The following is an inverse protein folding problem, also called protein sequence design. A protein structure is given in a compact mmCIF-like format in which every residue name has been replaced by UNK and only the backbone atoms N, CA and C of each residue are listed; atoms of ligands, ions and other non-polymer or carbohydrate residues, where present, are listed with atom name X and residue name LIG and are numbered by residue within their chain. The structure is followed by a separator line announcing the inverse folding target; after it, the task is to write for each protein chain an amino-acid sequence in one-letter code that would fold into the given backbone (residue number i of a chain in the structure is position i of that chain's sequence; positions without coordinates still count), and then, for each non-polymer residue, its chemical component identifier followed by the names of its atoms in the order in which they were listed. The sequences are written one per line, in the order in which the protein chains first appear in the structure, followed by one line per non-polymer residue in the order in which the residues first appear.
data_IF_902728222485
#
_entry.id   IF_902728222485
#
_cell.length_a   1.000
_cell.length_b   1.000
_cell.length_c   1.000
_cell.angle_alpha   90.00
_cell.angle_beta   90.00
_cell.angle_gamma   90.00
#
_symmetry.space_group_name_H-M   'P 1'
#
loop_
_entity.id
_entity.type
_entity.pdbx_description
1 polymer ?
#
# COMPACT_ATOMS: atom_id res chain seq x y z
N UNK A 1 -17.13 -33.47 26.96
CA UNK A 1 -16.49 -34.24 25.92
C UNK A 1 -16.89 -33.58 24.71
N UNK A 2 -15.67 -32.44 23.75
CA UNK A 2 -15.96 -31.98 22.82
C UNK A 2 -16.03 -30.04 22.96
N UNK A 3 -15.59 -29.85 23.49
CA UNK A 3 -15.37 -28.29 23.54
C UNK A 3 -14.21 -27.91 23.23
N UNK A 4 -14.27 -27.40 22.57
CA UNK A 4 -12.81 -26.56 21.68
C UNK A 4 -13.17 -25.40 22.04
N UNK A 5 -11.53 -24.89 23.07
CA UNK A 5 -11.68 -23.18 23.09
C UNK A 5 -10.78 -22.53 21.89
N UNK A 6 -11.57 -21.94 21.53
CA UNK A 6 -11.41 -20.92 20.05
C UNK A 6 -10.58 -19.70 20.72
N UNK A 7 -9.50 -19.05 20.58
CA UNK A 7 -9.09 -17.65 21.20
C UNK A 7 -8.97 -16.71 19.89
N UNK A 8 -9.74 -15.76 19.47
CA UNK A 8 -9.53 -15.23 18.81
C UNK A 8 -8.78 -13.55 18.79
N UNK A 9 -7.67 -13.50 18.38
CA UNK A 9 -6.83 -12.40 18.68
C UNK A 9 -6.73 -11.65 17.47
N UNK A 10 -7.09 -9.84 17.33
CA UNK A 10 -7.18 -9.44 16.26
C UNK A 10 -6.39 -8.37 16.69
N UNK A 11 -4.83 -8.56 15.96
CA UNK A 11 -3.57 -7.45 16.09
C UNK A 11 -4.11 -6.30 15.04
N UNK A 12 -4.00 -5.10 15.54
CA UNK A 12 -4.13 -4.14 14.99
C UNK A 12 -2.78 -3.42 14.98
N UNK A 13 -1.83 -3.36 13.36
CA UNK A 13 -0.68 -2.79 13.78
C UNK A 13 -0.30 -1.45 12.62
N UNK A 14 0.14 -0.35 13.39
CA UNK A 14 0.30 1.01 12.69
C UNK A 14 1.90 0.98 12.79
N UNK A 15 2.81 0.34 11.72
CA UNK A 15 3.98 0.41 11.51
C UNK A 15 4.31 -0.50 10.60
N UNK A 16 5.45 -0.08 9.81
CA UNK A 16 6.93 -0.68 9.00
C UNK A 16 7.48 -1.64 9.35
N UNK A 17 7.54 -3.10 8.82
CA UNK A 17 7.68 -4.38 9.38
C UNK A 17 9.16 -4.46 9.09
N UNK A 18 10.16 -3.23 8.62
CA UNK A 18 11.72 -3.64 8.28
C UNK A 18 12.70 -3.74 9.36
N UNK A 19 11.97 -3.10 10.75
CA UNK A 19 13.18 -3.15 11.32
C UNK A 19 12.75 -4.37 12.55
N UNK A 20 11.86 -4.91 12.14
CA UNK A 20 11.26 -5.81 13.62
C UNK A 20 12.62 -7.42 13.33
N UNK A 21 12.84 -7.70 14.69
CA UNK A 21 14.02 -8.34 14.65
C UNK A 21 13.21 -10.09 14.63
N UNK A 22 14.05 -11.04 14.03
CA UNK A 22 12.65 -12.25 14.26
C UNK A 22 13.19 -12.92 15.52
N UNK A 23 11.69 -13.34 16.23
CA UNK A 23 12.15 -13.56 17.88
C UNK A 23 11.25 -15.02 17.80
N UNK A 24 11.97 -16.35 18.32
CA UNK A 24 11.44 -17.74 18.39
C UNK A 24 9.94 -17.45 19.04
N UNK A 25 8.60 -17.95 18.79
CA UNK A 25 8.78 -19.06 17.53
C UNK A 25 9.01 -18.57 16.14
N UNK A 26 8.53 -17.23 15.75
CA UNK A 26 8.62 -16.52 14.58
C UNK A 26 10.05 -16.40 14.50
N UNK A 27 10.55 -16.95 13.32
CA UNK A 27 11.77 -16.54 12.93
C UNK A 27 11.84 -16.10 11.51
N UNK A 28 10.80 -15.81 10.80
CA UNK A 28 10.64 -14.87 9.54
C UNK A 28 11.19 -13.65 9.61
N UNK A 29 12.50 -13.13 8.75
CA UNK A 29 13.04 -11.63 8.92
C UNK A 29 12.17 -10.84 7.85
N UNK A 30 11.51 -9.13 8.32
CA UNK A 30 10.51 -8.37 7.36
C UNK A 30 9.30 -8.84 7.81
N UNK A 31 9.12 -9.69 8.50
CA UNK A 31 7.67 -10.01 9.01
C UNK A 31 7.25 -9.38 10.48
N UNK A 32 6.26 -9.03 10.74
CA UNK A 32 5.94 -8.74 12.05
C UNK A 32 5.29 -9.68 12.78
N UNK A 33 5.96 -10.51 13.77
CA UNK A 33 5.75 -11.90 14.57
C UNK A 33 4.46 -11.46 15.68
N UNK A 34 3.34 -12.49 16.08
CA UNK A 34 2.16 -11.90 16.88
C UNK A 34 2.77 -13.60 17.53
N UNK A 35 2.39 -12.97 18.88
CA UNK A 35 3.07 -14.76 19.52
C UNK A 35 1.86 -14.30 20.42
N UNK A 36 1.36 -15.35 20.57
CA UNK A 36 0.44 -16.25 21.96
C UNK A 36 0.94 -17.37 22.89
N UNK A 37 1.60 -16.91 24.08
CA UNK A 37 1.67 -17.65 25.26
C UNK A 37 0.40 -18.29 26.08
N UNK A 38 0.15 -19.62 25.87
CA UNK A 38 -0.70 -20.31 26.96
C UNK A 38 0.10 -20.94 27.96
N UNK A 39 -0.12 -20.36 29.06
CA UNK A 39 0.35 -21.08 30.33
C UNK A 39 -1.12 -21.13 31.68
N UNK A 40 -0.35 -21.96 32.38
CA UNK A 40 -1.59 -23.08 33.34
C UNK A 40 -3.04 -23.36 32.56
N UNK A 41 -2.88 -23.86 31.52
CA UNK A 41 -4.30 -23.82 30.75
C UNK A 41 -4.95 -25.64 31.30
N UNK A 42 -6.01 -25.22 31.71
CA UNK A 42 -6.44 -26.52 32.89
C UNK A 42 -8.00 -27.15 31.46
N UNK A 43 -7.85 -28.61 31.31
CA UNK A 43 -8.94 -29.22 31.04
C UNK A 43 -9.98 -30.03 31.94
N UNK A 44 -11.06 -29.56 31.99
CA UNK A 44 -11.79 -30.50 32.76
C UNK A 44 -12.80 -31.28 31.85
N UNK A 45 -13.06 -32.59 31.80
CA UNK A 45 -14.02 -33.44 31.06
C UNK A 45 -14.95 -33.82 31.60
N UNK A 46 -15.69 -33.43 32.65
CA UNK A 46 -16.70 -33.60 33.16
C UNK A 46 -17.49 -32.24 34.19
N UNK A 47 -16.68 -31.28 34.06
CA UNK A 47 -17.25 -30.18 34.63
C UNK A 47 -17.02 -30.34 36.00
N UNK A 48 -18.11 -29.49 36.89
CA UNK A 48 -18.31 -29.67 38.10
C UNK A 48 -18.89 -31.14 38.50
N UNK A 49 -18.28 -32.19 38.34
CA UNK A 49 -17.99 -33.65 38.47
C UNK A 49 -16.76 -34.06 38.99
N UNK A 50 -16.83 -35.57 39.43
CA UNK A 50 -15.51 -35.89 40.34
C UNK A 50 -14.41 -36.11 39.81
N UNK A 51 -13.91 -36.21 38.38
CA UNK A 51 -12.96 -35.89 37.82
C UNK A 51 -12.38 -35.33 37.90
N UNK A 52 -10.57 -35.30 38.18
CA UNK A 52 -9.59 -34.75 38.85
C UNK A 52 -9.26 -33.69 37.28
N UNK A 53 -9.10 -32.14 37.48
CA UNK A 53 -8.96 -31.46 36.27
C UNK A 53 -7.43 -31.74 36.30
N UNK A 54 -7.11 -32.26 34.43
CA UNK A 54 -5.57 -32.19 33.94
C UNK A 54 -5.08 -30.43 33.71
N UNK A 55 -3.71 -30.32 33.84
CA UNK A 55 -3.31 -29.34 33.65
C UNK A 55 -2.79 -29.94 31.91
N UNK A 56 -3.13 -28.96 30.39
CA UNK A 56 -2.93 -28.84 29.73
C UNK A 56 -0.94 -28.02 29.43
N UNK A 57 -0.45 -29.04 28.61
CA UNK A 57 1.02 -28.28 28.44
C UNK A 57 0.80 -26.59 27.78
N UNK A 58 2.14 -25.74 28.34
CA UNK A 58 2.06 -24.81 27.89
C UNK A 58 2.47 -24.83 26.20
N UNK A 59 1.80 -23.65 25.81
CA UNK A 59 2.08 -24.20 24.12
C UNK A 59 1.69 -22.58 23.66
N UNK A 60 2.61 -22.74 22.77
CA UNK A 60 2.90 -21.21 21.73
C UNK A 60 2.86 -21.44 20.21
N UNK A 61 1.84 -19.85 19.89
CA UNK A 61 1.34 -20.19 18.44
C UNK A 61 2.25 -18.94 18.34
N UNK A 62 2.38 -19.15 16.96
CA UNK A 62 2.84 -17.80 16.13
C UNK A 62 1.76 -17.84 14.80
N UNK A 63 1.73 -16.25 14.62
CA UNK A 63 1.04 -16.09 13.33
C UNK A 63 2.23 -14.55 12.83
N UNK A 64 2.69 -15.15 11.63
CA UNK A 64 3.45 -13.67 10.97
C UNK A 64 2.31 -12.75 10.30
N UNK A 65 2.80 -11.47 10.32
CA UNK A 65 2.29 -10.23 9.33
C UNK A 65 3.23 -10.31 8.19
N UNK A 66 3.32 -10.38 7.02
CA UNK A 66 3.90 -9.78 6.14
C UNK A 66 3.22 -8.22 5.83
N UNK A 67 3.72 -6.94 6.11
CA UNK A 67 3.39 -6.00 6.19
C UNK A 67 4.46 -5.36 4.80
N UNK A 68 3.67 -5.74 3.47
CA UNK A 68 4.17 -4.99 2.30
C UNK A 68 3.70 -3.17 2.19
N UNK A 69 4.93 -2.88 2.66
CA UNK A 69 4.98 -1.62 2.16
C UNK A 69 4.01 -0.39 2.29
N UNK A 70 3.90 -0.08 3.82
CA UNK A 70 2.91 0.86 4.25
C UNK A 70 3.30 2.36 4.06
N UNK A 71 4.20 2.45 3.22
CA UNK A 71 4.70 4.12 2.90
C UNK A 71 4.52 3.79 1.22
N UNK A 72 4.36 2.87 0.41
CA UNK A 72 4.00 2.92 -0.88
C UNK A 72 2.43 3.66 -0.73
N UNK A 73 2.67 4.74 -1.07
CA UNK A 73 1.82 5.69 -1.52
C UNK A 73 0.58 5.06 -2.01
N UNK A 74 -0.46 4.85 -1.40
CA UNK A 74 -1.85 4.74 -1.87
C UNK A 74 -2.22 5.38 -2.84
N UNK A 75 -1.60 5.03 -3.85
CA UNK A 75 -2.12 6.19 -5.49
C UNK A 75 -3.54 5.10 -5.40
N UNK A 76 -4.59 6.18 -5.69
CA UNK A 76 -6.27 6.26 -6.37
C UNK A 76 -6.35 6.41 -7.46
N UNK A 77 -7.14 5.84 -7.76
CA UNK A 77 -7.93 6.81 -9.62
C UNK A 77 -6.81 6.93 -10.26
N UNK A 78 -6.11 6.11 -10.76
CA UNK A 78 -4.66 6.14 -11.77
C UNK A 78 -5.15 6.48 -13.18
N UNK A 79 -5.30 7.33 -13.96
CA UNK A 79 -5.31 7.27 -15.17
C UNK A 79 -4.36 8.20 -16.15
N UNK A 80 -3.77 7.71 -17.69
CA UNK A 80 -3.18 7.73 -18.40
C UNK A 80 -3.70 8.14 -19.43
N UNK A 81 -4.67 9.61 -20.16
CA UNK A 81 -5.22 9.58 -21.24
C UNK A 81 -4.78 10.65 -22.39
N UNK A 82 -4.82 9.61 -23.68
CA UNK A 82 -4.04 11.09 -25.03
C UNK A 82 -5.52 12.03 -24.90
N UNK A 83 -4.98 13.05 -25.17
CA UNK A 83 -6.19 14.05 -25.40
C UNK A 83 -5.41 15.18 -26.36
N UNK A 84 -5.45 15.54 -26.95
CA UNK A 84 -5.45 16.72 -28.08
C UNK A 84 -4.09 17.45 -28.01
N UNK A 85 -3.85 18.09 -26.87
CA UNK A 85 -2.87 18.75 -26.53
C UNK A 85 -1.93 17.58 -26.02
N UNK A 86 -1.76 16.45 -25.91
CA UNK A 86 -0.74 16.03 -25.12
C UNK A 86 -1.24 14.54 -24.45
N UNK A 87 -0.34 13.89 -23.26
CA UNK A 87 -0.91 12.99 -22.42
C UNK A 87 -1.15 13.75 -21.22
N UNK A 88 -2.45 13.23 -20.86
CA UNK A 88 -3.38 13.91 -19.50
C UNK A 88 -2.86 12.58 -18.60
N UNK A 89 -2.50 12.99 -16.97
CA UNK A 89 -2.01 12.40 -16.13
C UNK A 89 -2.81 12.61 -15.02
N UNK A 90 -3.70 11.72 -14.41
CA UNK A 90 -4.07 11.61 -13.08
C UNK A 90 -4.28 10.63 -12.00
N UNK A 91 -3.88 11.18 -10.82
CA UNK A 91 -3.56 10.56 -9.80
C UNK A 91 -4.84 10.94 -8.91
N UNK A 92 -4.55 10.46 -7.02
CA UNK A 92 -5.47 10.43 -6.32
C UNK A 92 -4.20 10.14 -5.21
N UNK A 93 -3.98 11.11 -3.77
CA UNK A 93 -3.59 9.84 -3.02
C UNK A 93 -4.84 9.52 -1.94
N UNK A 94 -4.47 8.58 -1.14
CA UNK A 94 -5.08 8.20 -0.23
C UNK A 94 -4.85 9.11 1.27
N UNK A 95 -3.60 9.34 1.70
CA UNK A 95 -2.74 10.07 2.21
C UNK A 95 -1.39 10.49 2.22
N UNK A 96 -1.12 12.21 2.78
CA UNK A 96 -0.01 12.45 2.22
C UNK A 96 0.73 12.84 3.87
N UNK A 97 0.95 12.07 4.70
CA UNK A 97 1.50 12.60 6.27
C UNK A 97 3.23 12.67 5.80
N UNK A 98 3.36 12.16 4.64
CA UNK A 98 5.37 11.74 4.78
C UNK A 98 5.68 12.42 3.15
N UNK A 99 4.90 12.69 2.65
CA UNK A 99 4.96 13.13 0.71
C UNK A 99 5.66 14.98 0.49
N UNK A 100 6.58 15.39 0.62
CA UNK A 100 6.84 16.45 -0.16
C UNK A 100 5.92 16.91 -1.69
N UNK A 101 5.89 15.93 -2.90
CA UNK A 101 5.62 16.49 -4.05
C UNK A 101 6.00 14.96 -4.63
N UNK A 102 5.67 15.02 -6.43
CA UNK A 102 5.65 14.50 -7.23
C UNK A 102 6.86 14.91 -8.41
N UNK A 103 7.20 13.99 -8.98
CA UNK A 103 7.45 13.73 -10.34
C UNK A 103 6.67 12.71 -11.36
N UNK A 104 6.86 13.40 -12.13
CA UNK A 104 6.28 12.09 -13.58
C UNK A 104 7.62 12.17 -14.04
N UNK A 105 7.58 10.77 -14.87
CA UNK A 105 8.50 10.10 -15.67
C UNK A 105 7.66 9.29 -16.61
N UNK A 106 8.55 9.05 -17.94
CA UNK A 106 8.04 8.49 -19.11
C UNK A 106 9.30 7.72 -19.30
N UNK A 107 8.40 6.27 -19.36
CA UNK A 107 9.69 5.38 -20.02
C UNK A 107 8.92 4.75 -21.60
N UNK A 108 9.12 5.25 -22.60
CA UNK A 108 9.19 5.01 -23.97
C UNK A 108 9.52 3.64 -24.34
N UNK A 109 10.31 2.71 -23.69
CA UNK A 109 10.58 1.03 -24.29
C UNK A 109 11.92 1.10 -24.28
N UNK A 110 12.90 2.42 -24.55
CA UNK A 110 14.01 2.77 -24.81
C UNK A 110 14.71 3.40 -23.70
N UNK A 111 14.16 4.46 -23.19
CA UNK A 111 14.38 5.28 -22.13
C UNK A 111 13.84 5.70 -21.41
N UNK A 112 13.90 6.36 -19.76
CA UNK A 112 13.05 6.15 -18.79
C UNK A 112 13.64 7.96 -18.66
N UNK A 113 12.48 9.17 -18.82
CA UNK A 113 13.26 10.14 -18.85
C UNK A 113 12.17 11.27 -17.62
N UNK A 114 12.34 12.20 -17.05
CA UNK A 114 11.74 13.07 -16.17
C UNK A 114 10.60 13.87 -17.22
N UNK A 115 9.40 13.95 -16.78
CA UNK A 115 8.58 14.95 -17.93
C UNK A 115 8.35 16.51 -17.06
N UNK A 116 7.97 16.09 -15.92
CA UNK A 116 7.64 17.30 -14.93
C UNK A 116 8.82 18.36 -14.88
N UNK A 117 9.41 19.40 -15.30
CA UNK A 117 10.94 20.07 -14.79
C UNK A 117 11.03 20.27 -13.56
N UNK A 118 9.38 20.79 -13.06
CA UNK A 118 9.47 21.27 -11.74
C UNK A 118 8.78 19.94 -10.93
N UNK A 119 8.65 20.17 -9.76
CA UNK A 119 8.12 19.40 -8.24
C UNK A 119 7.09 19.91 -8.57
N UNK A 120 5.91 18.77 -8.39
CA UNK A 120 4.25 19.06 -8.29
C UNK A 120 4.28 18.78 -6.63
N UNK A 121 3.66 20.12 -5.71
CA UNK A 121 3.87 20.15 -4.80
C UNK A 121 2.51 18.91 -3.93
N UNK A 122 2.81 18.48 -3.07
CA UNK A 122 1.81 17.90 -2.52
C UNK A 122 0.91 18.88 -1.88
N UNK A 123 -0.44 19.05 -2.40
CA UNK A 123 -1.68 19.81 -1.64
C UNK A 123 -1.63 19.97 -0.08
N UNK A 124 -1.52 18.76 0.46
CA UNK A 124 -1.89 18.65 2.09
C UNK A 124 -0.79 17.99 2.41
N UNK A 125 0.62 18.14 2.26
CA UNK A 125 1.95 17.46 2.80
C UNK A 125 1.64 17.56 4.23
N UNK A 126 1.72 16.66 4.75
CA UNK A 126 1.92 15.81 5.93
C UNK A 126 0.63 15.99 7.20
N UNK A 127 0.12 15.42 6.25
CA UNK A 127 -1.59 15.27 6.45
C UNK A 127 -2.22 14.19 6.16
N UNK A 128 -3.18 13.91 7.44
CA UNK A 128 -3.70 11.94 6.88
C UNK A 128 -4.59 12.03 5.55
N UNK A 129 -4.96 13.03 5.27
CA UNK A 129 -5.77 13.23 4.33
C UNK A 129 -5.10 12.76 2.72
N UNK A 130 -5.83 12.42 1.74
CA UNK A 130 -5.05 12.88 0.34
C UNK A 130 -5.86 13.38 -0.54
N UNK A 131 -5.33 14.09 -1.63
CA UNK A 131 -5.73 14.89 -2.80
C UNK A 131 -5.49 14.07 -4.22
N UNK A 132 -6.61 14.92 -5.18
CA UNK A 132 -6.14 14.72 -6.44
C UNK A 132 -5.33 15.62 -7.26
N UNK A 133 -4.90 15.24 -8.48
CA UNK A 133 -3.46 15.69 -9.37
C UNK A 133 -3.80 15.23 -10.85
N UNK A 134 -3.45 16.66 -11.44
CA UNK A 134 -3.66 16.14 -12.88
C UNK A 134 -2.34 17.31 -13.30
N UNK A 135 -1.67 16.15 -14.18
CA UNK A 135 -0.47 17.07 -15.00
C UNK A 135 -0.60 16.64 -16.33
N UNK A 136 -0.44 17.47 -17.10
CA UNK A 136 0.01 17.22 -18.84
C UNK A 136 1.33 17.21 -19.20
N UNK A 137 1.90 16.41 -19.39
CA UNK A 137 2.48 15.80 -20.60
C UNK A 137 2.38 16.63 -22.23
N UNK A 138 2.70 18.22 -22.31
CA UNK A 138 2.19 18.96 -23.35
C UNK A 138 3.35 17.84 -24.68
N UNK A 139 2.32 18.33 -25.94
CA UNK A 139 3.08 17.48 -26.99
C UNK A 139 3.27 15.88 -27.51
N UNK A 140 3.23 15.57 -25.93
CA UNK A 140 3.49 14.13 -26.17
C UNK A 140 2.31 13.53 -26.91
N UNK A 141 2.50 12.02 -27.43
CA UNK A 141 2.41 11.31 -28.55
C UNK A 141 2.01 9.44 -27.47
N UNK A 142 1.49 9.47 -27.26
CA UNK A 142 1.28 8.16 -26.75
C UNK A 142 1.15 6.85 -27.30
N UNK A 143 2.09 5.88 -27.33
CA UNK A 143 2.41 5.03 -28.62
C UNK A 143 2.62 3.81 -27.38
N UNK A 144 2.41 2.50 -28.28
CA UNK A 144 2.03 1.30 -27.52
C UNK A 144 3.46 0.96 -26.94
N UNK A 145 3.83 0.92 -25.61
CA UNK A 145 4.62 0.24 -24.92
C UNK A 145 5.34 1.60 -24.01
N UNK A 146 4.54 2.40 -24.27
CA UNK A 146 5.02 3.52 -23.02
C UNK A 146 4.19 3.59 -21.89
N UNK A 147 5.17 4.26 -20.89
CA UNK A 147 4.64 3.62 -19.24
C UNK A 147 4.91 4.80 -17.99
N UNK A 148 4.23 5.59 -18.18
CA UNK A 148 4.36 6.67 -17.10
C UNK A 148 4.22 5.93 -15.68
N UNK A 149 5.65 6.85 -15.29
CA UNK A 149 5.20 6.81 -13.50
C UNK A 149 5.37 7.95 -13.15
N UNK A 150 4.59 7.47 -11.49
CA UNK A 150 4.73 8.70 -10.49
C UNK A 150 6.15 8.31 -9.50
N UNK A 151 6.95 9.62 -9.45
CA UNK A 151 8.12 9.49 -8.76
C UNK A 151 7.08 9.96 -7.39
N UNK A 152 7.40 9.70 -5.88
CA UNK A 152 6.75 10.19 -5.07
C UNK A 152 8.12 10.85 -4.17
N UNK A 153 8.15 12.18 -3.65
CA UNK A 153 9.29 12.45 -2.75
C UNK A 153 8.73 12.82 -1.61
N UNK A 154 9.37 11.77 -0.76
CA UNK A 154 9.07 11.62 1.03
C UNK A 154 9.86 13.01 1.51
N UNK A 155 9.18 13.25 2.91
CA UNK A 155 9.66 13.94 3.61
C UNK A 155 11.39 13.99 4.16
N UNK A 156 11.57 12.81 4.20
CA UNK A 156 13.07 12.39 4.20
C UNK A 156 13.78 12.31 3.66
N UNK A 157 13.64 13.08 2.39
CA UNK A 157 14.13 13.13 0.99
C UNK A 157 14.51 11.88 0.36
N UNK A 158 14.49 10.37 1.05
CA UNK A 158 13.90 9.69 0.24
C UNK A 158 13.10 9.64 -1.25
N UNK A 159 12.86 8.76 -2.78
CA UNK A 159 11.54 8.72 -3.69
C UNK A 159 11.55 7.82 -4.02
N UNK A 160 10.44 6.80 -4.39
CA UNK A 160 9.66 6.46 -5.09
C UNK A 160 8.57 6.14 -6.52
N UNK A 161 9.61 4.64 -6.98
CA UNK A 161 9.01 5.43 -8.12
C UNK A 161 7.32 3.97 -8.52
N UNK A 162 6.32 4.52 -9.02
CA UNK A 162 5.39 3.33 -9.18
C UNK A 162 5.08 3.32 -10.89
N UNK A 163 4.67 2.82 -11.66
CA UNK A 163 4.12 2.57 -12.77
C UNK A 163 2.47 3.03 -12.54
N UNK A 164 2.07 4.39 -13.35
CA UNK A 164 0.97 4.67 -13.75
C UNK A 164 0.20 3.48 -14.35
N UNK A 165 -0.90 2.96 -13.57
CA UNK A 165 -1.01 1.58 -14.78
C UNK A 165 -3.12 2.31 -15.29
N UNK A 166 -3.42 1.62 -16.02
CA UNK A 166 -4.50 2.11 -17.23
C UNK A 166 -4.43 3.28 -18.21
N UNK A 167 -3.49 3.22 -18.91
CA UNK A 167 -3.74 3.99 -20.24
C UNK A 167 -4.86 3.97 -21.13
N UNK A 168 -5.79 4.87 -21.04
CA UNK A 168 -7.02 5.00 -21.73
C UNK A 168 -7.16 5.44 -22.60
N UNK A 169 -6.94 5.69 -24.27
CA UNK A 169 -7.13 5.91 -25.34
C UNK A 169 -8.54 6.23 -25.19
N UNK A 170 -8.97 7.70 -25.29
CA UNK A 170 -10.30 8.15 -25.63
C UNK A 170 -10.33 8.22 -26.95
N UNK A 171 -11.88 7.73 -27.69
CA UNK A 171 -11.17 8.17 -28.99
C UNK A 171 -12.67 9.64 -28.72
N UNK A 172 -12.17 10.97 -29.56
CA UNK A 172 -12.54 12.06 -29.20
C UNK A 172 -14.08 12.28 -29.48
N UNK A 173 -14.73 12.93 -28.17
CA UNK A 173 -15.91 13.34 -28.40
C UNK A 173 -16.13 14.52 -28.71
N UNK A 174 -16.45 15.17 -29.40
CA UNK A 174 -16.20 16.87 -29.98
C UNK A 174 -17.74 17.75 -29.03
N UNK A 175 -17.79 18.47 -27.74
CA UNK A 175 -18.95 19.20 -27.71
C UNK A 175 -19.96 19.30 -29.12
N UNK A 176 -20.50 19.29 -29.14
CA UNK A 176 -21.74 19.76 -30.18
C UNK A 176 -22.05 21.14 -29.16
N UNK A 177 -21.69 22.25 -29.91
CA UNK A 177 -22.20 23.88 -29.39
C UNK A 177 -23.72 23.43 -30.68
N UNK A 178 -24.57 23.61 -29.77
CA UNK A 178 -25.62 23.81 -30.74
C UNK A 178 -25.86 25.45 -30.77
N UNK A 179 -25.81 25.97 -31.67
CA UNK A 179 -25.75 27.73 -32.37
C UNK A 179 -27.90 28.17 -31.64
#
# INVERSE_FOLDING_TARGET
PGASVSVVIVFKTEADSALVSPTPPCTQPGEAPNIVHIHNAQADMDGAGPLPVMNVPAYDACATVEITDPTAVQLADQQVIQVSDGVLIRWSTVTENDIVGFHIWRNNGSQVEQRSNEMIPAKISGQSGGASYEWLDAEATLHAGDIYLLEVVHTDGSTDRTPLHNAIKMPFYLPFIVQ
#
